data_IF_456679316028
#
_entry.id   IF_456679316028
#
_cell.length_a   1.000
_cell.length_b   1.000
_cell.length_c   1.000
_cell.angle_alpha   90.00
_cell.angle_beta   90.00
_cell.angle_gamma   90.00
#
_symmetry.space_group_name_H-M   'P 1'
#
loop_
_entity.id
_entity.type
_entity.pdbx_description
1 polymer ?
#
# COMPACT_ATOMS: atom_id res chain seq x y z
N UNK A 1 -4.71 -19.79 11.20
CA UNK A 1 -3.14 -20.13 11.75
C UNK A 1 -2.58 -19.85 12.72
N UNK A 2 -2.27 -18.13 12.79
CA UNK A 2 -1.01 -17.38 13.87
C UNK A 2 -1.48 -17.80 15.54
N UNK A 3 -2.95 -17.37 15.63
CA UNK A 3 -3.71 -17.87 16.27
C UNK A 3 -3.44 -18.98 16.88
N UNK A 4 -3.40 -19.99 16.47
CA UNK A 4 -3.27 -21.42 16.68
C UNK A 4 -1.58 -21.82 17.00
N UNK A 5 -0.75 -21.17 15.73
CA UNK A 5 0.59 -21.72 16.84
C UNK A 5 0.87 -21.41 17.83
N UNK A 6 0.31 -19.51 18.28
CA UNK A 6 1.02 -18.48 19.37
C UNK A 6 0.63 -19.45 20.52
N UNK A 7 -0.98 -20.00 20.53
CA UNK A 7 -0.97 -20.68 21.78
C UNK A 7 -0.56 -22.15 22.26
N UNK A 8 -0.61 -22.60 20.91
CA UNK A 8 0.15 -23.86 21.06
C UNK A 8 1.61 -23.84 21.58
N UNK A 9 2.59 -23.06 21.03
CA UNK A 9 3.50 -22.35 21.38
C UNK A 9 3.47 -21.98 22.94
N UNK A 10 2.56 -21.15 23.38
CA UNK A 10 2.89 -20.44 24.70
C UNK A 10 2.53 -21.92 25.80
N UNK A 11 1.41 -22.48 25.54
CA UNK A 11 1.07 -23.67 26.12
C UNK A 11 2.67 -25.31 26.15
N UNK A 12 3.39 -24.89 25.28
CA UNK A 12 4.63 -25.77 25.02
C UNK A 12 5.33 -24.87 25.83
N UNK A 13 5.52 -23.98 25.90
CA UNK A 13 6.88 -23.51 26.77
C UNK A 13 6.55 -23.00 28.35
N UNK A 14 5.08 -23.01 28.46
CA UNK A 14 4.70 -22.98 29.71
C UNK A 14 4.69 -24.46 30.38
N UNK A 15 4.46 -25.10 29.78
CA UNK A 15 4.80 -26.71 30.13
C UNK A 15 6.10 -27.16 30.18
N UNK A 16 6.74 -26.87 29.61
CA UNK A 16 8.49 -26.77 29.53
C UNK A 16 8.90 -25.93 30.91
N UNK A 17 8.23 -24.79 31.17
CA UNK A 17 9.24 -23.99 32.58
C UNK A 17 8.05 -24.19 33.88
N UNK A 18 7.34 -24.84 33.67
CA UNK A 18 6.63 -25.91 34.86
C UNK A 18 7.45 -26.52 36.24
N UNK A 19 8.36 -26.53 35.58
CA UNK A 19 9.50 -26.83 36.69
C UNK A 19 10.29 -25.83 37.16
N UNK A 20 10.06 -24.61 36.69
CA UNK A 20 10.82 -23.01 37.58
C UNK A 20 10.13 -22.97 38.73
N UNK A 21 8.84 -23.34 38.57
CA UNK A 21 7.87 -22.79 40.16
C UNK A 21 7.64 -21.42 40.48
N UNK A 22 8.05 -20.50 39.24
CA UNK A 22 7.74 -19.05 38.94
C UNK A 22 6.50 -18.49 39.11
N UNK A 23 5.72 -17.99 40.12
CA UNK A 23 4.40 -17.56 39.65
C UNK A 23 4.23 -16.57 38.87
N UNK A 24 5.32 -15.58 38.06
CA UNK A 24 5.51 -14.96 36.88
C UNK A 24 5.64 -15.09 35.60
N UNK A 25 6.31 -16.30 35.49
CA UNK A 25 6.51 -17.21 34.14
C UNK A 25 5.72 -16.98 33.47
N UNK A 26 3.93 -16.82 33.39
CA UNK A 26 3.12 -16.79 32.32
C UNK A 26 2.91 -15.97 31.71
N UNK A 27 3.52 -14.54 32.73
CA UNK A 27 2.82 -13.56 32.43
C UNK A 27 4.31 -12.79 31.27
N UNK A 28 5.96 -13.20 31.67
CA UNK A 28 7.03 -13.15 31.00
C UNK A 28 6.81 -13.81 29.89
N UNK A 29 6.89 -14.83 29.33
CA UNK A 29 5.94 -15.43 28.06
C UNK A 29 5.02 -14.89 27.25
N UNK A 30 4.33 -14.90 27.99
CA UNK A 30 2.38 -14.37 27.10
C UNK A 30 3.17 -12.91 26.65
N UNK A 31 3.83 -11.99 27.44
CA UNK A 31 4.48 -10.46 27.02
C UNK A 31 5.49 -10.81 25.65
N UNK A 32 6.27 -11.84 26.06
CA UNK A 32 7.63 -11.78 24.54
C UNK A 32 7.11 -12.94 23.52
N UNK A 33 5.95 -13.23 23.81
CA UNK A 33 6.02 -14.09 22.81
C UNK A 33 4.40 -12.85 22.22
N UNK A 34 3.74 -12.26 22.54
CA UNK A 34 3.16 -11.38 22.42
C UNK A 34 3.58 -10.37 21.43
N UNK A 35 4.93 -9.82 21.94
CA UNK A 35 5.72 -8.85 21.77
C UNK A 35 5.83 -9.43 19.92
N UNK A 36 6.45 -10.67 20.16
CA UNK A 36 7.10 -11.70 18.87
C UNK A 36 5.79 -11.66 17.83
N UNK A 37 4.78 -11.76 18.12
CA UNK A 37 3.57 -12.38 17.60
C UNK A 37 2.31 -11.17 16.99
N UNK A 38 2.33 -9.76 17.51
CA UNK A 38 1.23 -9.08 17.26
C UNK A 38 2.16 -7.98 16.71
N UNK A 39 3.49 -7.54 17.42
CA UNK A 39 4.28 -6.85 16.60
C UNK A 39 5.38 -6.63 15.85
N UNK A 40 5.85 -8.16 15.64
CA UNK A 40 7.12 -8.46 14.59
C UNK A 40 6.34 -9.04 13.69
N UNK A 41 5.95 -10.02 13.71
CA UNK A 41 5.37 -11.22 13.06
C UNK A 41 4.25 -10.85 11.59
N UNK A 42 3.54 -9.90 11.80
CA UNK A 42 2.81 -8.88 10.83
C UNK A 42 3.57 -8.31 9.57
N UNK A 43 4.90 -7.71 10.46
CA UNK A 43 5.42 -7.51 9.04
C UNK A 43 6.40 -8.30 8.38
N UNK A 44 7.06 -9.25 9.00
CA UNK A 44 7.76 -10.61 8.05
C UNK A 44 6.62 -11.09 7.31
N UNK A 45 5.50 -11.38 7.77
CA UNK A 45 4.21 -11.61 6.79
C UNK A 45 4.44 -10.46 6.02
N UNK A 46 4.06 -9.52 6.23
CA UNK A 46 3.92 -8.37 5.23
C UNK A 46 5.28 -8.62 3.81
N UNK A 47 6.66 -8.72 4.43
CA UNK A 47 7.48 -8.74 3.64
C UNK A 47 7.84 -9.88 2.53
N UNK A 48 7.21 -11.34 3.32
CA UNK A 48 7.04 -12.60 2.26
C UNK A 48 6.17 -12.09 1.22
N UNK A 49 5.05 -11.86 1.42
CA UNK A 49 4.37 -11.56 0.60
C UNK A 49 4.37 -10.49 -0.39
N UNK A 50 5.43 -9.71 0.02
CA UNK A 50 6.15 -8.79 -0.97
C UNK A 50 7.03 -9.02 -1.87
N UNK A 51 8.06 -10.22 -1.36
CA UNK A 51 8.82 -10.88 -2.63
C UNK A 51 8.14 -11.99 -2.81
N UNK A 52 7.14 -12.69 -2.68
CA UNK A 52 6.35 -13.68 -3.08
C UNK A 52 7.10 -15.07 -2.69
N UNK A 53 7.06 -15.22 -1.52
CA UNK A 53 8.31 -16.05 -0.74
C UNK A 53 7.38 -17.21 -0.95
N UNK A 54 7.61 -18.71 -1.45
CA UNK A 54 6.62 -19.63 -0.96
C UNK A 54 6.54 -19.94 0.85
N UNK A 55 5.37 -20.61 0.78
CA UNK A 55 4.95 -21.08 2.25
C UNK A 55 5.54 -21.61 3.16
N UNK A 56 6.77 -22.11 2.31
CA UNK A 56 7.80 -23.05 2.89
C UNK A 56 8.83 -21.86 3.91
N UNK A 57 8.86 -21.05 2.99
CA UNK A 57 10.20 -19.98 3.77
C UNK A 57 9.43 -19.44 4.86
N UNK A 58 8.41 -19.19 5.60
CA UNK A 58 7.42 -18.97 6.87
C UNK A 58 8.09 -19.97 7.81
N UNK A 59 8.21 -21.48 7.51
CA UNK A 59 8.63 -22.45 8.56
C UNK A 59 10.17 -21.95 9.30
N UNK A 60 10.92 -21.92 9.19
CA UNK A 60 11.91 -21.63 9.64
C UNK A 60 12.32 -20.13 10.38
N UNK A 61 11.97 -18.81 9.33
CA UNK A 61 11.34 -17.85 10.50
C UNK A 61 10.52 -18.01 11.69
N UNK A 62 9.41 -18.85 11.65
CA UNK A 62 8.88 -19.31 12.91
C UNK A 62 9.89 -20.10 13.68
N UNK A 63 10.63 -20.87 13.56
CA UNK A 63 11.38 -21.28 14.32
C UNK A 63 12.08 -20.64 15.05
N UNK A 64 13.12 -19.94 14.46
CA UNK A 64 14.17 -18.40 14.72
C UNK A 64 13.23 -18.01 15.67
N UNK A 65 12.39 -17.10 15.46
CA UNK A 65 11.38 -16.50 16.41
C UNK A 65 10.92 -17.30 17.39
N UNK A 66 10.72 -18.33 18.01
CA UNK A 66 10.14 -19.28 18.72
C UNK A 66 11.71 -19.88 19.43
N UNK A 67 12.76 -19.97 19.11
CA UNK A 67 14.25 -20.53 19.67
C UNK A 67 14.27 -18.93 20.58
N UNK A 68 14.55 -17.59 19.95
CA UNK A 68 14.60 -16.26 20.19
C UNK A 68 13.74 -16.08 21.69
N UNK A 69 12.39 -16.15 21.52
CA UNK A 69 11.04 -15.75 21.93
C UNK A 69 11.86 -16.89 23.69
N UNK A 70 12.13 -18.22 23.11
CA UNK A 70 12.14 -19.51 25.06
C UNK A 70 13.30 -18.35 25.39
N UNK A 71 14.66 -18.25 24.62
CA UNK A 71 15.92 -17.58 25.04
C UNK A 71 15.24 -16.69 26.32
N UNK A 72 14.49 -15.57 25.08
CA UNK A 72 14.31 -14.32 26.39
C UNK A 72 13.61 -15.02 27.07
N UNK A 73 12.74 -15.48 27.57
CA UNK A 73 11.80 -15.73 28.09
C UNK A 73 12.79 -16.46 29.40
N UNK A 74 12.95 -17.43 29.23
CA UNK A 74 14.34 -18.45 30.28
C UNK A 74 15.11 -17.20 30.77
N UNK A 75 15.78 -16.55 30.10
CA UNK A 75 16.97 -15.38 30.54
C UNK A 75 15.67 -14.50 31.62
N UNK A 76 14.64 -14.21 31.55
CA UNK A 76 14.30 -13.19 32.28
C UNK A 76 13.46 -13.94 33.35
N UNK A 77 12.98 -14.94 33.36
CA UNK A 77 12.10 -15.96 34.26
C UNK A 77 13.69 -16.07 35.55
N UNK A 78 14.44 -16.25 35.17
CA UNK A 78 16.15 -16.96 36.41
C UNK A 78 16.33 -15.28 37.24
N UNK A 79 15.77 -13.75 36.58
CA UNK A 79 16.07 -12.53 37.24
C UNK A 79 15.80 -12.86 38.64
N UNK A 80 16.38 -12.14 39.59
CA UNK A 80 16.19 -12.63 41.59
C UNK A 80 14.93 -12.02 41.72
N UNK A 81 14.17 -10.80 40.65
CA UNK A 81 12.92 -9.92 41.17
C UNK A 81 12.06 -9.76 40.06
N UNK A 82 11.43 -11.09 40.22
CA UNK A 82 10.76 -11.78 38.93
C UNK A 82 9.28 -10.72 38.89
N UNK A 83 8.84 -10.35 39.85
CA UNK A 83 7.60 -9.66 40.06
C UNK A 83 7.81 -8.19 38.99
N UNK A 84 8.89 -7.58 39.29
CA UNK A 84 9.53 -6.52 38.49
C UNK A 84 9.68 -6.09 37.35
N UNK A 85 10.37 -7.31 37.06
CA UNK A 85 10.27 -8.27 35.45
C UNK A 85 9.11 -8.28 34.74
N UNK A 86 7.95 -8.83 35.01
CA UNK A 86 6.86 -9.38 34.76
C UNK A 86 6.06 -7.79 34.45
N UNK A 87 6.35 -7.29 35.62
CA UNK A 87 5.23 -5.74 35.52
C UNK A 87 6.21 -5.01 33.93
N UNK A 88 7.36 -4.84 34.01
CA UNK A 88 8.18 -4.33 33.37
C UNK A 88 7.82 -4.86 31.52
N UNK A 89 8.04 -6.47 31.54
CA UNK A 89 7.96 -6.89 30.24
C UNK A 89 6.64 -6.40 30.02
N UNK A 90 5.44 -6.76 30.73
CA UNK A 90 4.14 -6.47 30.22
C UNK A 90 3.72 -5.04 29.64
N UNK A 91 4.29 -3.97 30.24
CA UNK A 91 4.05 -2.77 29.99
C UNK A 91 5.14 -2.95 28.65
N UNK A 92 6.21 -3.07 28.69
CA UNK A 92 7.23 -3.34 27.76
C UNK A 92 6.12 -3.68 26.24
N UNK A 93 5.36 -4.62 26.23
CA UNK A 93 4.27 -5.71 25.61
C UNK A 93 3.25 -4.00 25.30
N UNK A 94 2.82 -4.06 25.97
CA UNK A 94 1.95 -2.88 25.88
C UNK A 94 2.34 -1.43 24.68
N UNK A 95 3.32 -0.99 24.98
CA UNK A 95 3.78 0.24 24.28
C UNK A 95 4.38 -0.40 22.82
N UNK A 96 4.97 -1.44 23.05
CA UNK A 96 5.31 -1.88 21.82
C UNK A 96 4.01 -2.10 20.74
N UNK A 97 3.16 -2.74 21.46
CA UNK A 97 1.89 -3.09 20.47
C UNK A 97 0.79 -1.84 20.22
N UNK A 98 0.83 -1.17 21.12
CA UNK A 98 0.60 0.52 20.74
C UNK A 98 1.18 1.47 19.64
N UNK A 99 2.15 1.31 20.01
CA UNK A 99 3.56 2.08 18.92
C UNK A 99 3.29 1.33 17.52
N UNK A 100 3.20 -0.17 17.60
CA UNK A 100 3.21 -0.48 16.22
C UNK A 100 2.10 -0.93 15.36
N UNK A 101 0.97 -0.80 15.96
CA UNK A 101 -0.26 -0.29 15.41
C UNK A 101 -0.28 1.05 15.10
N UNK A 102 0.13 1.91 15.71
CA UNK A 102 -0.11 3.11 15.13
C UNK A 102 0.94 4.01 14.25
N UNK A 103 1.83 3.08 13.78
CA UNK A 103 2.91 3.36 12.42
C UNK A 103 3.15 1.79 11.87
N UNK A 104 2.04 1.41 11.53
CA UNK A 104 1.69 -0.07 10.84
C UNK A 104 1.64 0.71 9.32
N UNK A 105 1.57 1.55 9.19
CA UNK A 105 1.14 1.90 7.57
C UNK A 105 2.71 2.45 7.01
N UNK A 106 3.34 3.38 8.08
CA UNK A 106 4.61 3.89 8.04
C UNK A 106 6.08 2.56 7.75
N UNK A 107 5.81 1.52 8.37
CA UNK A 107 6.83 0.64 8.42
C UNK A 107 6.53 0.14 7.58
N UNK A 108 5.09 -0.94 6.88
CA UNK A 108 5.10 -1.61 5.80
C UNK A 108 5.18 -0.46 4.88
N UNK A 109 5.46 0.32 4.46
CA UNK A 109 5.90 1.62 3.78
C UNK A 109 7.18 1.42 3.37
N UNK A 110 8.10 1.57 4.57
CA UNK A 110 9.43 1.77 4.58
C UNK A 110 9.83 0.09 4.50
N UNK A 111 9.06 -1.03 4.93
CA UNK A 111 9.82 -2.11 4.00
C UNK A 111 9.57 -2.27 2.79
N UNK A 112 8.40 -1.84 2.34
CA UNK A 112 8.34 -1.96 0.47
C UNK A 112 9.58 -0.84 -0.09
N UNK A 113 9.96 0.30 0.54
CA UNK A 113 11.40 0.90 -0.37
C UNK A 113 12.48 -0.13 0.13
N UNK A 114 12.99 0.20 0.63
CA UNK A 114 14.12 -0.59 2.21
C UNK A 114 14.06 -2.12 0.87
N UNK A 115 13.15 -2.67 0.72
CA UNK A 115 12.94 -4.60 0.30
C UNK A 115 13.28 -4.31 -1.41
N UNK A 116 13.45 -2.80 -2.28
CA UNK A 116 13.68 -2.74 -3.45
C UNK A 116 12.26 -3.33 -4.11
N UNK A 117 10.99 -2.78 -3.56
CA UNK A 117 9.66 -3.41 -4.38
C UNK A 117 9.24 -2.35 -5.63
N UNK A 118 10.11 -0.70 -5.11
CA UNK A 118 9.56 0.02 -6.49
C UNK A 118 11.04 -0.20 -6.97
N UNK A 119 11.14 -0.05 -8.13
CA UNK A 119 12.14 -0.19 -8.93
C UNK A 119 12.67 1.86 -8.94
N UNK A 120 14.10 1.69 -9.39
CA UNK A 120 14.98 3.19 -9.35
C UNK A 120 14.32 3.65 -10.71
N UNK A 121 14.44 3.37 -11.72
CA UNK A 121 14.07 3.83 -12.78
C UNK A 121 12.60 3.41 -12.83
N UNK A 122 11.51 5.09 -13.34
CA UNK A 122 10.86 5.38 -14.10
C UNK A 122 10.66 5.07 -15.00
N UNK A 123 9.79 3.91 -15.72
CA UNK A 123 8.90 2.94 -16.76
C UNK A 123 9.10 3.94 -17.97
N UNK A 124 9.96 3.91 -19.25
CA UNK A 124 9.58 5.18 -20.16
C UNK A 124 8.13 4.40 -20.67
N UNK A 125 7.37 5.32 -20.25
CA UNK A 125 6.25 5.58 -20.74
C UNK A 125 6.27 6.16 -22.06
N UNK A 126 5.74 5.03 -23.45
CA UNK A 126 6.41 5.24 -25.06
C UNK A 126 5.55 6.28 -25.14
N UNK A 127 6.78 7.62 -25.19
CA UNK A 127 6.10 8.78 -26.15
C UNK A 127 6.44 8.57 -27.20
N UNK A 128 5.39 8.11 -28.18
CA UNK A 128 6.15 8.69 -29.87
C UNK A 128 5.97 9.81 -29.84
N UNK A 129 7.57 10.32 -29.88
CA UNK A 129 8.20 11.48 -29.99
C UNK A 129 7.60 12.01 -31.40
N UNK A 130 7.34 11.48 -32.16
CA UNK A 130 6.61 12.13 -33.23
C UNK A 130 5.69 12.91 -33.11
N UNK A 131 4.61 12.38 -31.58
CA UNK A 131 3.52 13.28 -31.20
C UNK A 131 3.98 14.34 -30.63
N UNK A 132 4.74 15.80 -31.26
CA UNK A 132 4.64 16.55 -30.76
C UNK A 132 3.64 17.46 -29.79
N UNK A 133 2.98 17.64 -28.90
CA UNK A 133 1.93 17.45 -28.42
C UNK A 133 1.95 19.04 -28.22
N UNK A 134 0.86 19.74 -29.74
CA UNK A 134 0.50 20.90 -30.44
C UNK A 134 -0.50 21.72 -29.41
N UNK A 135 -1.15 20.99 -28.75
CA UNK A 135 -2.34 21.10 -28.12
C UNK A 135 -1.96 21.84 -27.04
N UNK A 136 -2.89 23.33 -26.73
CA UNK A 136 -2.79 24.37 -25.77
C UNK A 136 -3.50 23.36 -24.50
N UNK A 137 -2.80 23.63 -23.08
CA UNK A 137 -2.96 22.98 -22.23
C UNK A 137 -3.42 24.19 -20.98
N UNK A 138 -4.26 23.39 -19.89
CA UNK A 138 -4.15 24.10 -19.21
C UNK A 138 -4.18 23.11 -17.80
N UNK A 139 -3.69 24.02 -16.76
CA UNK A 139 -3.79 23.12 -15.24
C UNK A 139 -4.70 22.77 -14.72
N UNK A 140 -4.95 21.39 -14.27
CA UNK A 140 -6.19 21.30 -13.42
C UNK A 140 -5.77 21.01 -12.05
N UNK A 141 -6.09 21.47 -10.72
CA UNK A 141 -6.17 21.47 -9.18
C UNK A 141 -7.32 20.63 -9.08
N UNK A 142 -6.47 19.75 -8.15
CA UNK A 142 -7.30 18.96 -7.24
C UNK A 142 -7.12 18.67 -6.33
N UNK A 143 -7.81 18.47 -4.74
CA UNK A 143 -7.14 18.32 -3.59
C UNK A 143 -6.32 17.38 -3.68
N UNK A 144 -5.11 18.10 -3.48
CA UNK A 144 -3.63 17.25 -3.15
C UNK A 144 -2.88 17.40 -4.20
N UNK A 145 -3.60 17.95 -5.17
CA UNK A 145 -2.69 17.62 -6.55
C UNK A 145 -2.47 18.26 -7.85
N UNK A 146 -1.74 18.21 -8.66
CA UNK A 146 -2.35 19.26 -10.35
C UNK A 146 -1.48 18.65 -11.11
N UNK A 147 -2.42 18.49 -11.81
CA UNK A 147 -2.11 17.80 -13.70
C UNK A 147 -1.90 18.75 -14.40
N UNK A 148 -1.50 18.50 -15.65
CA UNK A 148 -1.48 19.54 -17.14
C UNK A 148 -2.76 18.65 -18.21
N UNK A 149 -3.69 19.33 -18.33
CA UNK A 149 -4.95 18.85 -19.22
C UNK A 149 -4.80 19.16 -20.35
N UNK A 150 -4.41 18.47 -21.61
CA UNK A 150 -4.92 19.78 -23.00
C UNK A 150 -6.49 19.96 -23.28
N UNK A 151 -6.43 21.20 -23.67
CA UNK A 151 -8.11 21.33 -24.02
C UNK A 151 -9.19 20.34 -24.76
N UNK A 152 -8.09 19.53 -25.35
CA UNK A 152 -9.20 18.43 -25.54
C UNK A 152 -10.19 17.63 -24.70
N UNK A 153 -9.58 17.35 -23.23
CA UNK A 153 -10.09 16.84 -22.41
C UNK A 153 -11.37 18.00 -22.04
N UNK A 154 -12.49 17.29 -22.08
CA UNK A 154 -14.02 18.22 -21.74
C UNK A 154 -14.01 17.72 -20.33
N UNK A 155 -14.43 18.51 -19.41
CA UNK A 155 -14.58 18.68 -18.35
C UNK A 155 -15.87 18.51 -18.32
N UNK A 156 -16.65 17.07 -17.35
CA UNK A 156 -17.80 16.78 -17.06
C UNK A 156 -17.99 16.59 -15.68
N UNK A 157 -19.35 17.04 -14.89
CA UNK A 157 -20.41 16.35 -13.57
C UNK A 157 -21.21 15.18 -13.74
N UNK A 158 -20.69 14.56 -12.97
CA UNK A 158 -21.73 13.16 -12.51
C UNK A 158 -21.88 13.89 -11.40
N UNK A 159 -23.78 13.15 -10.73
CA UNK A 159 -24.20 13.43 -9.66
C UNK A 159 -24.05 14.93 -8.51
N UNK A 160 -23.38 15.86 -9.56
CA UNK A 160 -23.19 17.27 -8.48
C UNK A 160 -21.69 17.69 -8.97
N UNK A 161 -21.50 18.94 -8.18
CA UNK A 161 -20.09 19.37 -8.75
C UNK A 161 -19.17 18.79 -8.13
N UNK A 162 -19.19 17.72 -7.34
CA UNK A 162 -17.90 17.14 -6.21
C UNK A 162 -17.47 16.16 -7.54
N UNK A 163 -18.21 15.30 -8.25
CA UNK A 163 -17.83 14.28 -9.42
C UNK A 163 -16.96 14.81 -10.38
N UNK A 164 -15.94 15.34 -10.80
CA UNK A 164 -15.43 15.82 -11.99
C UNK A 164 -14.79 14.68 -12.47
N UNK A 165 -15.06 14.70 -14.06
CA UNK A 165 -14.45 13.88 -15.18
C UNK A 165 -13.79 14.22 -16.12
N UNK A 166 -13.25 13.63 -16.77
CA UNK A 166 -12.61 14.72 -17.92
C UNK A 166 -13.06 13.16 -18.81
N UNK A 167 -14.00 13.98 -20.54
CA UNK A 167 -14.17 13.16 -21.20
C UNK A 167 -12.52 13.37 -22.83
N UNK A 168 -12.38 12.77 -23.32
CA UNK A 168 -11.69 12.99 -24.73
C UNK A 168 -12.73 12.07 -25.65
N UNK A 169 -13.02 13.45 -26.74
CA UNK A 169 -14.23 12.97 -27.56
C UNK A 169 -13.35 13.42 -28.87
N UNK A 170 -13.50 12.61 -29.71
CA UNK A 170 -13.39 12.80 -31.24
C UNK A 170 -14.36 12.53 -32.06
N UNK A 171 -14.95 13.24 -32.41
CA UNK A 171 -15.90 13.18 -33.88
C UNK A 171 -17.14 12.58 -33.24
N UNK A 172 -17.13 12.98 -31.76
CA UNK A 172 -18.65 12.80 -30.34
C UNK A 172 -18.06 11.40 -30.06
N UNK A 173 -17.55 10.46 -30.78
CA UNK A 173 -17.11 9.80 -29.80
C UNK A 173 -16.18 9.18 -28.77
N UNK A 174 -16.11 9.00 -27.58
CA UNK A 174 -15.71 8.34 -26.30
C UNK A 174 -14.39 7.88 -26.56
N UNK A 175 -13.20 8.41 -26.72
CA UNK A 175 -12.15 7.91 -26.63
C UNK A 175 -11.47 7.44 -25.36
N UNK A 176 -11.42 8.38 -24.39
CA UNK A 176 -10.88 7.74 -22.97
C UNK A 176 -11.65 8.62 -22.04
N UNK A 177 -11.75 8.47 -20.50
CA UNK A 177 -12.08 8.87 -19.61
C UNK A 177 -11.10 8.94 -18.84
N UNK A 178 -10.77 10.42 -18.08
CA UNK A 178 -9.98 10.51 -16.93
C UNK A 178 -11.10 10.89 -15.71
N UNK A 179 -10.59 10.16 -14.33
CA UNK A 179 -11.29 10.04 -13.07
C UNK A 179 -10.72 10.35 -11.91
N UNK A 180 -10.14 11.61 -12.19
CA UNK A 180 -9.63 12.48 -10.88
C UNK A 180 -10.03 12.01 -9.60
N UNK A 181 -9.17 11.01 -8.55
CA UNK A 181 -9.17 10.79 -7.24
C UNK A 181 -8.55 12.10 -6.44
N UNK A 182 -8.90 12.53 -5.44
CA UNK A 182 -8.22 13.16 -4.78
C UNK A 182 -6.84 12.16 -4.21
N UNK A 183 -5.97 13.41 -3.41
CA UNK A 183 -4.75 12.89 -2.55
C UNK A 183 -5.13 12.91 -0.64
N UNK A 184 -5.21 11.85 -0.73
CA UNK A 184 -5.64 12.35 0.86
C UNK A 184 -4.64 11.73 1.88
N UNK A 185 -4.92 11.48 3.37
CA UNK A 185 -3.51 10.69 3.96
C UNK A 185 -3.37 9.18 3.65
N UNK A 186 -2.28 9.08 4.00
CA UNK A 186 -1.60 7.24 3.30
C UNK A 186 -2.44 6.55 4.91
N UNK A 187 -3.25 5.93 4.24
CA UNK A 187 -4.25 5.12 5.02
C UNK A 187 -4.03 3.98 4.94
N UNK A 188 -3.61 3.56 3.83
CA UNK A 188 -2.95 1.85 3.57
C UNK A 188 -1.45 1.93 2.76
N UNK A 189 -1.04 1.07 2.96
CA UNK A 189 0.28 1.05 2.30
C UNK A 189 0.17 0.69 0.94
N UNK A 190 0.64 1.08 -0.28
CA UNK A 190 0.68 1.43 -1.65
C UNK A 190 0.53 -0.11 -1.78
N UNK A 191 1.76 -1.06 -1.22
CA UNK A 191 1.66 -2.34 -1.97
C UNK A 191 0.91 -3.36 -1.65
N UNK A 192 -0.12 -3.12 -0.37
CA UNK A 192 -1.49 -3.33 -0.32
C UNK A 192 -2.46 -3.41 -1.11
N UNK A 193 -2.34 -2.07 -1.48
CA UNK A 193 -3.44 -1.47 -2.73
C UNK A 193 -3.51 -2.43 -3.81
N UNK A 194 -1.70 -2.59 -4.30
CA UNK A 194 -1.42 -3.21 -5.40
C UNK A 194 -1.70 -4.62 -5.78
N UNK A 195 -1.69 -5.03 -4.26
CA UNK A 195 -1.76 -6.72 -4.40
C UNK A 195 -3.40 -6.95 -4.23
N UNK A 196 -4.46 -6.12 -3.53
CA UNK A 196 -5.54 -6.38 -3.74
C UNK A 196 -6.31 -6.10 -5.30
N UNK A 197 -5.50 -5.16 -5.99
CA UNK A 197 -6.23 -5.26 -7.17
C UNK A 197 -5.60 -6.46 -8.29
N UNK A 198 -4.22 -6.92 -7.93
CA UNK A 198 -3.68 -8.04 -8.45
C UNK A 198 -4.58 -9.73 -7.98
N UNK A 199 -5.40 -9.43 -7.32
CA UNK A 199 -6.00 -11.08 -7.05
C UNK A 199 -6.57 -11.60 -7.68
N UNK A 200 -6.31 -12.73 -8.01
CA UNK A 200 -7.27 -13.44 -9.27
C UNK A 200 -8.90 -13.39 -8.87
N UNK A 201 -9.00 -13.44 -7.98
CA UNK A 201 -10.84 -12.96 -7.75
C UNK A 201 -11.04 -11.56 -7.89
N UNK A 202 -10.51 -10.29 -8.25
CA UNK A 202 -10.64 -9.34 -8.30
C UNK A 202 -11.93 -9.36 -9.49
N UNK A 203 -13.09 -9.10 -9.32
CA UNK A 203 -14.70 -9.19 -10.62
C UNK A 203 -13.92 -8.03 -11.40
N UNK A 204 -14.23 -9.17 -12.98
CA UNK A 204 -14.21 -8.50 -14.15
C UNK A 204 -12.91 -7.86 -14.99
N UNK A 205 -11.90 -8.43 -14.26
CA UNK A 205 -10.37 -7.74 -14.72
C UNK A 205 -9.43 -8.62 -14.31
N UNK A 206 -8.61 -8.77 -16.12
CA UNK A 206 -7.39 -9.44 -16.26
C UNK A 206 -6.32 -8.35 -15.71
N UNK A 207 -5.53 -8.11 -14.58
CA UNK A 207 -4.77 -7.72 -14.74
C UNK A 207 -3.49 -7.81 -15.81
N UNK A 208 -3.69 -6.94 -16.28
CA UNK A 208 -2.32 -6.99 -17.73
C UNK A 208 -0.62 -6.70 -17.43
N UNK A 209 -0.60 -6.04 -16.49
CA UNK A 209 0.48 -5.22 -16.35
C UNK A 209 0.25 -4.48 -14.85
N UNK A 210 1.28 -4.96 -13.95
CA UNK A 210 1.64 -3.80 -13.10
C UNK A 210 3.24 -3.24 -12.49
N UNK A 211 3.52 -1.78 -13.16
CA UNK A 211 5.17 -1.06 -12.59
C UNK A 211 5.02 -0.31 -11.68
N UNK A 212 5.54 -0.98 -10.35
CA UNK A 212 6.21 -0.15 -9.57
C UNK A 212 7.48 0.44 -9.33
N UNK A 213 7.73 2.04 -9.30
CA UNK A 213 8.71 2.65 -9.33
C UNK A 213 8.76 4.17 -8.42
N UNK A 214 10.31 4.50 -8.32
CA UNK A 214 10.29 5.95 -7.71
C UNK A 214 10.31 6.87 -8.66
N UNK A 215 9.24 7.87 -8.08
CA UNK A 215 9.46 9.27 -9.09
C UNK A 215 10.57 10.15 -8.12
N UNK A 216 11.10 9.89 -7.10
CA UNK A 216 11.31 11.02 -6.66
C UNK A 216 12.10 9.85 -4.59
N UNK A 217 13.34 10.76 -4.70
CA UNK A 217 13.90 10.54 -3.53
C UNK A 217 12.19 9.99 -2.23
N UNK A 218 11.11 11.25 -2.23
CA UNK A 218 10.23 10.82 -1.60
C UNK A 218 8.65 10.46 -1.92
N UNK A 219 9.04 10.48 -3.36
CA UNK A 219 7.72 9.79 -3.97
C UNK A 219 7.64 8.83 -4.65
N UNK A 220 6.57 7.83 -4.37
CA UNK A 220 6.27 6.31 -5.03
C UNK A 220 5.53 6.38 -5.81
N UNK A 221 5.18 5.42 -7.15
CA UNK A 221 4.11 5.02 -7.54
C UNK A 221 4.02 3.71 -8.46
N UNK A 222 2.51 3.25 -8.53
CA UNK A 222 2.79 1.93 -9.11
C UNK A 222 1.41 2.30 -10.26
N UNK A 223 1.29 1.78 -11.73
CA UNK A 223 0.77 1.89 -12.38
C UNK A 223 0.33 0.28 -12.97
N UNK A 224 -1.30 -0.06 -12.36
CA UNK A 224 -1.64 -1.20 -12.82
C UNK A 224 -2.75 -1.10 -13.89
N UNK A 225 -2.40 -1.99 -14.64
CA UNK A 225 -3.13 -1.80 -16.33
C UNK A 225 -4.14 -3.32 -16.34
N UNK A 226 -5.48 -2.81 -16.37
CA UNK A 226 -7.06 -4.00 -16.21
C UNK A 226 -7.13 -3.72 -17.66
N UNK A 227 -7.57 -5.07 -17.96
CA UNK A 227 -8.43 -5.23 -19.23
C UNK A 227 -9.82 -5.89 -18.59
N UNK A 228 -11.12 -5.46 -19.12
CA UNK A 228 -12.59 -5.65 -18.51
C UNK A 228 -12.82 -6.82 -19.66
N UNK A 229 -13.02 -8.25 -18.95
CA UNK A 229 -12.81 -8.89 -20.04
C UNK A 229 -14.23 -9.15 -20.56
N UNK A 230 -15.26 -8.60 -19.98
CA UNK A 230 -16.73 -8.36 -20.52
C UNK A 230 -16.89 -7.45 -21.89
N UNK A 231 -16.11 -6.34 -21.05
CA UNK A 231 -16.65 -4.96 -22.12
C UNK A 231 -15.50 -4.90 -23.41
N UNK A 232 -13.90 -5.48 -22.97
CA UNK A 232 -12.92 -4.95 -23.70
C UNK A 232 -12.15 -3.62 -23.26
N UNK A 233 -12.22 -2.91 -22.24
CA UNK A 233 -12.33 -1.54 -21.88
C UNK A 233 -10.46 -1.91 -21.44
N UNK A 234 -9.81 -1.03 -21.85
CA UNK A 234 -8.58 -0.98 -21.05
C UNK A 234 -8.43 0.39 -19.79
N UNK A 235 -8.39 0.22 -18.67
CA UNK A 235 -8.32 0.64 -17.35
C UNK A 235 -7.06 0.84 -17.19
N UNK A 236 -6.79 2.12 -16.51
CA UNK A 236 -5.08 2.33 -16.40
C UNK A 236 -5.11 3.04 -14.70
N UNK A 237 -4.66 2.38 -14.20
CA UNK A 237 -4.55 3.13 -12.52
C UNK A 237 -3.23 3.59 -12.00
N UNK A 238 -3.06 4.40 -11.72
CA UNK A 238 -1.50 5.47 -11.31
C UNK A 238 -2.34 5.65 -10.01
N UNK A 239 -1.20 4.84 -8.83
CA UNK A 239 -1.10 4.99 -7.87
C UNK A 239 0.19 6.01 -7.54
N UNK A 240 -0.30 6.86 -6.31
CA UNK A 240 1.01 7.65 -5.96
C UNK A 240 0.86 7.93 -4.79
N UNK A 241 2.21 8.05 -3.60
CA UNK A 241 2.65 8.24 -2.38
C UNK A 241 3.47 8.73 -2.49
N UNK A 242 3.37 9.92 -1.42
CA UNK A 242 4.90 11.31 -1.08
C UNK A 242 4.70 10.63 0.50
N UNK A 243 5.98 10.34 1.23
CA UNK A 243 5.99 9.59 2.23
C UNK A 243 6.97 11.01 2.94
N UNK A 244 7.26 12.04 2.63
CA UNK A 244 7.42 13.61 3.26
C UNK A 244 6.07 14.16 3.80
N UNK A 245 5.14 14.39 2.39
CA UNK A 245 3.99 14.79 3.29
C UNK A 245 2.89 14.11 3.15
N UNK A 246 3.19 12.48 3.63
CA UNK A 246 2.23 11.54 4.01
C UNK A 246 0.98 11.53 3.50
N UNK A 247 0.99 11.68 1.89
CA UNK A 247 -0.01 11.66 1.01
C UNK A 247 0.44 10.56 0.04
N UNK A 248 -1.11 10.18 -0.30
CA UNK A 248 -1.60 9.10 -1.29
C UNK A 248 -2.80 9.94 -2.11
N UNK A 249 -1.97 8.89 -3.56
CA UNK A 249 -3.65 9.31 -4.61
C UNK A 249 -3.86 8.19 -5.44
N UNK A 250 -4.81 8.39 -6.05
CA UNK A 250 -5.01 7.72 -7.66
C UNK A 250 -4.93 8.86 -8.72
N UNK A 251 -4.61 8.20 -9.96
CA UNK A 251 -5.52 9.12 -11.41
C UNK A 251 -6.21 7.41 -12.20
N UNK A 252 -7.25 7.47 -12.58
CA UNK A 252 -7.74 6.38 -12.86
C UNK A 252 -8.26 7.13 -14.58
N UNK A 253 -8.13 5.86 -15.63
CA UNK A 253 -8.09 6.33 -17.04
C UNK A 253 -8.97 5.16 -17.27
N UNK A 254 -10.14 5.27 -18.24
CA UNK A 254 -10.81 4.44 -18.98
C UNK A 254 -10.63 4.65 -20.17
N UNK A 255 -10.24 3.91 -20.94
CA UNK A 255 -10.00 3.47 -22.29
C UNK A 255 -10.68 2.84 -23.19
N UNK A 256 -11.67 3.80 -23.81
CA UNK A 256 -12.74 2.90 -24.83
C UNK A 256 -12.47 2.32 -26.48
N UNK A 257 -11.50 3.34 -27.07
CA UNK A 257 -10.60 3.15 -28.14
C UNK A 257 -9.12 3.56 -27.82
N UNK A 258 -8.64 2.42 -27.66
CA UNK A 258 -6.91 2.53 -27.64
C UNK A 258 -6.20 2.99 -29.04
N UNK A 259 -5.53 3.95 -28.82
CA UNK A 259 -4.67 4.99 -29.88
C UNK A 259 -3.41 5.18 -29.30
N UNK A 260 -2.27 5.26 -30.01
CA UNK A 260 -1.40 5.88 -29.56
C UNK A 260 -1.29 7.23 -28.93
N UNK A 261 -2.22 7.80 -29.67
CA UNK A 261 -1.89 9.19 -29.18
C UNK A 261 -2.86 9.20 -27.89
N UNK A 262 -3.64 8.78 -27.57
CA UNK A 262 -4.39 8.83 -26.14
C UNK A 262 -3.73 7.95 -25.15
N UNK A 263 -2.91 6.98 -25.24
CA UNK A 263 -1.26 6.58 -24.55
C UNK A 263 -0.76 7.87 -24.01
N UNK A 264 -0.01 8.73 -25.09
CA UNK A 264 0.63 9.45 -24.92
C UNK A 264 -0.01 10.69 -23.84
N UNK A 265 -1.03 10.88 -24.26
CA UNK A 265 -2.04 12.14 -23.37
C UNK A 265 -2.08 11.92 -21.90
N UNK A 266 -2.11 10.13 -21.48
CA UNK A 266 -2.44 9.45 -20.61
C UNK A 266 -0.84 9.62 -20.20
N UNK A 267 0.09 9.32 -20.82
CA UNK A 267 1.52 9.44 -20.23
C UNK A 267 1.99 10.53 -20.05
N UNK A 268 1.97 11.83 -20.28
CA UNK A 268 1.92 13.06 -20.17
C UNK A 268 1.03 13.52 -18.83
N UNK A 269 -0.06 13.06 -18.88
CA UNK A 269 -1.11 13.52 -17.77
C UNK A 269 -0.23 13.17 -16.28
N UNK A 270 0.12 11.68 -16.13
CA UNK A 270 0.73 11.02 -15.68
C UNK A 270 2.18 11.83 -14.96
N UNK A 271 2.86 12.32 -16.34
CA UNK A 271 4.28 12.83 -16.28
C UNK A 271 3.99 14.15 -15.54
N UNK A 272 2.86 15.04 -15.65
CA UNK A 272 2.68 16.33 -15.16
C UNK A 272 1.96 16.57 -13.23
N UNK A 273 1.23 15.68 -13.16
CA UNK A 273 1.61 15.29 -11.64
C UNK A 273 2.48 15.78 -11.03
N UNK A 274 1.82 17.53 -10.21
CA UNK A 274 2.70 17.63 -9.01
C UNK A 274 1.97 17.58 -7.30
N UNK A 275 2.15 16.79 -6.61
CA UNK A 275 1.74 17.12 -5.21
C UNK A 275 1.51 18.89 -4.52
N UNK A 276 0.41 18.76 -4.71
CA UNK A 276 -0.05 20.23 -4.11
C UNK A 276 0.32 20.28 -2.50
N UNK A 277 1.02 21.56 -1.99
CA UNK A 277 0.98 21.66 -0.30
C UNK A 277 -0.48 22.00 0.27
N UNK A 278 -0.50 21.73 1.74
CA UNK A 278 -1.58 21.96 2.57
C UNK A 278 -2.95 22.37 2.22
N UNK A 279 -2.72 23.55 1.74
CA UNK A 279 -3.69 24.57 1.63
C UNK A 279 -4.52 25.22 0.44
N UNK A 280 -5.00 24.09 -0.07
CA UNK A 280 -5.96 24.30 -1.22
C UNK A 280 -7.13 23.13 -0.78
N UNK A 281 -8.06 23.51 0.15
CA UNK A 281 -9.67 23.13 0.96
C UNK A 281 -9.83 21.48 0.25
N UNK A 282 -9.93 21.04 1.03
CA UNK A 282 -10.18 19.91 1.40
C UNK A 282 -11.64 19.68 0.62
N UNK A 283 -11.69 19.50 -0.40
CA UNK A 283 -12.13 19.03 -1.80
C UNK A 283 -12.71 17.49 -1.62
N UNK A 284 -14.18 17.08 -1.02
CA UNK A 284 -14.43 15.83 -0.30
C UNK A 284 -13.79 14.79 -1.67
N UNK A 285 -13.19 14.20 -0.89
CA UNK A 285 -12.55 12.65 -1.79
C UNK A 285 -13.37 11.26 -2.13
N UNK A 286 -13.22 11.43 -2.77
CA UNK A 286 -14.22 10.27 -3.70
C UNK A 286 -13.58 8.93 -3.21
N UNK A 287 -14.19 7.83 -2.89
CA UNK A 287 -14.05 6.67 -2.41
C UNK A 287 -13.93 6.01 -4.20
N UNK A 288 -12.66 5.12 -4.46
CA UNK A 288 -12.76 3.90 -5.39
C UNK A 288 -13.85 3.13 -5.69
N UNK A 289 -14.90 2.84 -4.78
CA UNK A 289 -15.97 2.45 -4.95
C UNK A 289 -17.05 3.07 -5.69
N UNK A 290 -17.34 4.55 -5.60
CA UNK A 290 -18.00 5.45 -5.96
C UNK A 290 -18.50 5.76 -7.76
N UNK A 291 -17.25 5.12 -8.19
CA UNK A 291 -17.31 5.03 -9.85
C UNK A 291 -18.16 3.35 -10.23
N UNK A 292 -17.91 2.41 -9.46
CA UNK A 292 -18.62 1.54 -10.01
C UNK A 292 -19.80 1.46 -9.76
#
# INVERSE_FOLDING_TARGET
MQIVILLVVVIAVTFLLRKEKSTYSRVIIGSVFGVLFFSVWPFVFYYMDLKALPELYILPGYIVALFIGVLISLFLVRLKHEHIVALLVALVFIVITIFTRSSEVDIKNKISIYSGYFENDKPVLNRDNSVELLNPRREYAASGYRVSLSREWQKQTDKGPMFEYFLLLKNDNKRAEFRPKCFSKIHVPLFDVVNYFNQPDYPGTLSDATNCYQISEVSYACKITTIDAEQGLKRIQWFAMNTQSNRSGELDFVIYNESPEILSEIAHIIDSVQFARETEKDIGCLATAEWL
#
